data_IF_774536367228
#
_entry.id   IF_774536367228
#
_cell.length_a   1.000
_cell.length_b   1.000
_cell.length_c   1.000
_cell.angle_alpha   90.00
_cell.angle_beta   90.00
_cell.angle_gamma   90.00
#
_symmetry.space_group_name_H-M   'P 1'
#
loop_
_entity.id
_entity.type
_entity.pdbx_description
1 polymer ?
#
# COMPACT_ATOMS: atom_id res chain seq x y z
N UNK A 1 -6.89 50.48 -43.49
CA UNK A 1 -5.29 50.93 -42.45
C UNK A 1 -5.73 49.67 -41.53
N UNK A 2 -5.28 48.75 -41.11
CA UNK A 2 -5.68 47.61 -40.50
C UNK A 2 -4.14 47.78 -39.37
N UNK A 3 -4.14 47.87 -38.05
CA UNK A 3 -3.08 48.39 -37.23
C UNK A 3 -3.88 46.93 -35.92
N UNK A 4 -2.92 45.83 -36.23
CA UNK A 4 -3.30 45.03 -35.00
C UNK A 4 -2.10 44.70 -34.35
N UNK A 5 -2.75 45.37 -33.05
CA UNK A 5 -1.96 45.11 -31.77
C UNK A 5 -1.29 43.91 -31.71
N UNK A 6 -0.13 43.26 -31.80
CA UNK A 6 0.76 42.53 -31.16
C UNK A 6 1.13 42.60 -29.88
N UNK A 7 0.56 41.86 -29.03
CA UNK A 7 1.01 41.55 -27.58
C UNK A 7 1.72 40.46 -27.39
N UNK A 8 2.71 40.89 -27.09
CA UNK A 8 3.64 39.26 -27.16
C UNK A 8 3.17 38.46 -25.60
N UNK A 9 3.24 37.01 -26.33
CA UNK A 9 2.53 35.78 -25.35
C UNK A 9 4.05 35.37 -24.39
N UNK A 10 4.67 36.06 -23.16
CA UNK A 10 5.10 35.82 -22.01
C UNK A 10 4.81 34.43 -21.80
N UNK A 11 6.24 33.52 -22.28
CA UNK A 11 6.40 32.33 -22.16
C UNK A 11 6.35 32.50 -20.28
N UNK A 12 5.18 31.36 -19.54
CA UNK A 12 5.19 31.36 -18.47
C UNK A 12 5.99 29.81 -18.15
N UNK A 13 7.23 30.22 -17.35
CA UNK A 13 8.42 29.72 -17.02
C UNK A 13 7.86 29.26 -15.35
N UNK A 14 7.06 27.99 -15.45
CA UNK A 14 6.63 27.20 -14.41
C UNK A 14 7.92 26.78 -13.96
N UNK A 15 8.66 27.16 -12.99
CA UNK A 15 9.69 27.09 -12.38
C UNK A 15 9.12 25.62 -11.58
N UNK A 16 9.70 24.11 -12.25
CA UNK A 16 8.76 23.04 -11.31
C UNK A 16 9.86 22.93 -10.19
N UNK A 17 10.38 23.37 -9.12
CA UNK A 17 10.99 23.09 -7.79
C UNK A 17 10.63 21.63 -8.08
N UNK A 18 12.38 20.80 -7.85
CA UNK A 18 12.13 19.35 -7.93
C UNK A 18 11.82 18.92 -6.27
N UNK A 19 11.51 19.74 -5.63
CA UNK A 19 11.75 19.76 -3.85
C UNK A 19 9.97 19.49 -3.22
N UNK A 20 8.90 19.40 -4.37
CA UNK A 20 7.69 18.91 -4.23
C UNK A 20 7.98 17.71 -3.12
N UNK A 21 8.09 17.02 -2.03
CA UNK A 21 8.51 16.00 -1.46
C UNK A 21 6.92 15.73 -1.31
N UNK A 22 6.56 14.69 -2.36
CA UNK A 22 5.32 14.06 -2.20
C UNK A 22 4.91 13.18 -0.44
N UNK A 23 3.96 14.00 0.10
CA UNK A 23 3.24 13.38 1.04
C UNK A 23 3.33 11.75 1.01
N UNK A 24 4.11 11.23 1.95
CA UNK A 24 4.06 9.84 1.91
C UNK A 24 2.95 9.56 2.54
N UNK A 25 1.99 8.61 1.64
CA UNK A 25 1.20 8.25 1.41
C UNK A 25 1.31 7.12 3.43
N UNK A 26 0.08 7.58 4.09
CA UNK A 26 0.28 6.86 5.52
C UNK A 26 0.40 5.89 4.96
N UNK A 27 1.61 5.24 5.90
CA UNK A 27 1.78 4.05 6.14
C UNK A 27 0.61 2.86 6.70
N UNK A 28 -0.17 2.10 5.64
CA UNK A 28 -1.57 0.94 6.34
C UNK A 28 -1.13 0.55 8.13
N UNK A 29 -1.51 0.92 9.00
CA UNK A 29 -1.30 0.63 9.82
C UNK A 29 -1.61 -1.01 10.23
N UNK A 30 -0.50 -1.64 10.45
CA UNK A 30 -0.03 -3.18 10.53
C UNK A 30 -0.99 -3.59 11.58
N UNK A 31 -2.01 -4.38 10.90
CA UNK A 31 -3.03 -5.27 11.82
C UNK A 31 -2.49 -6.58 12.22
N UNK A 32 -3.04 -7.35 13.30
CA UNK A 32 -2.41 -8.45 13.39
C UNK A 32 -3.18 -9.84 13.39
N UNK A 33 -3.08 -11.13 13.05
CA UNK A 33 -3.94 -11.60 12.58
C UNK A 33 -3.28 -13.38 13.92
N UNK A 34 -4.43 -13.23 14.58
CA UNK A 34 -3.79 -14.78 15.31
C UNK A 34 -4.54 -16.04 15.00
N UNK A 35 -4.17 -17.19 15.82
CA UNK A 35 -5.01 -17.81 15.32
C UNK A 35 -4.80 -18.96 14.12
N UNK A 36 -4.05 -18.26 13.51
CA UNK A 36 -3.84 -18.21 11.32
C UNK A 36 -3.43 -19.17 11.15
N UNK A 37 -3.98 -19.88 10.31
CA UNK A 37 -3.27 -20.87 9.43
C UNK A 37 -3.28 -20.65 7.85
N UNK A 38 -1.92 -21.00 7.27
CA UNK A 38 -1.90 -20.63 5.80
C UNK A 38 -2.29 -22.13 5.17
N UNK A 39 -2.64 -21.53 3.88
CA UNK A 39 -2.55 -22.66 2.81
C UNK A 39 -2.50 -22.27 1.62
N UNK A 40 -2.03 -23.30 0.70
CA UNK A 40 -2.13 -23.12 -0.65
C UNK A 40 -2.68 -23.73 -1.87
N UNK A 41 -3.78 -23.17 -2.55
CA UNK A 41 -4.19 -23.87 -3.53
C UNK A 41 -3.71 -23.22 -5.13
N UNK A 42 -2.74 -24.61 -5.75
CA UNK A 42 -2.00 -24.34 -6.87
C UNK A 42 -1.15 -23.32 -6.73
N UNK A 43 -1.00 -22.08 -7.02
CA UNK A 43 0.00 -20.79 -6.96
C UNK A 43 -0.18 -20.06 -6.25
N UNK A 44 -1.91 -19.91 -5.13
CA UNK A 44 -2.70 -18.82 -4.73
C UNK A 44 -2.40 -19.21 -3.58
N UNK A 45 -1.79 -17.98 -2.88
CA UNK A 45 -1.83 -18.37 -1.06
C UNK A 45 -2.47 -17.87 -0.22
N UNK A 46 -3.42 -18.21 0.77
CA UNK A 46 -4.04 -17.54 1.46
C UNK A 46 -3.83 -17.99 3.15
N UNK A 47 -4.13 -17.13 3.56
CA UNK A 47 -4.31 -17.51 5.48
C UNK A 47 -5.60 -17.22 5.79
N UNK A 48 -6.34 -17.83 6.65
CA UNK A 48 -7.36 -17.44 7.83
C UNK A 48 -6.82 -17.36 9.11
N UNK A 49 -7.19 -16.75 9.71
CA UNK A 49 -7.31 -16.74 11.07
C UNK A 49 -7.89 -15.04 12.08
N UNK A 50 -7.94 -15.28 13.22
CA UNK A 50 -8.63 -14.63 14.13
C UNK A 50 -8.17 -12.49 13.63
N UNK A 51 -8.67 -11.62 13.26
CA UNK A 51 -7.99 -10.54 13.19
C UNK A 51 -8.02 -9.67 14.61
N UNK A 52 -6.95 -9.88 15.46
CA UNK A 52 -7.03 -9.57 16.76
C UNK A 52 -8.07 -7.97 17.62
N UNK A 53 -7.97 -6.92 16.28
CA UNK A 53 -8.88 -5.66 16.54
C UNK A 53 -10.34 -6.22 16.78
N UNK A 54 -10.57 -7.05 15.89
CA UNK A 54 -12.64 -7.19 15.64
C UNK A 54 -13.03 -8.83 16.44
N UNK A 55 -11.89 -9.17 16.46
CA UNK A 55 -12.48 -10.36 16.70
C UNK A 55 -12.93 -11.76 15.81
N UNK A 56 -13.05 -10.44 14.56
CA UNK A 56 -13.64 -11.84 13.77
C UNK A 56 -12.95 -12.80 12.80
N UNK A 57 -13.10 -13.66 12.60
CA UNK A 57 -12.45 -14.70 11.53
C UNK A 57 -12.38 -13.96 10.57
N UNK A 58 -11.42 -14.07 9.95
CA UNK A 58 -11.00 -13.61 8.08
C UNK A 58 -10.09 -14.65 7.36
N UNK A 59 -10.57 -14.56 6.38
CA UNK A 59 -9.80 -15.10 5.03
C UNK A 59 -9.19 -14.20 4.26
N UNK A 60 -7.90 -13.87 4.22
CA UNK A 60 -6.82 -12.81 3.10
C UNK A 60 -6.20 -13.88 2.17
N UNK A 61 -6.47 -13.90 1.02
CA UNK A 61 -6.52 -14.49 -0.28
C UNK A 61 -5.95 -13.72 -1.33
N UNK A 62 -5.19 -13.69 -1.88
CA UNK A 62 -4.09 -13.18 -3.24
C UNK A 62 -2.70 -12.57 -2.65
N UNK A 63 -2.33 -13.34 -1.62
CA UNK A 63 -1.21 -12.94 -0.59
C UNK A 63 0.01 -12.61 -1.66
N UNK A 64 0.70 -11.14 -1.66
CA UNK A 64 1.58 -10.24 -2.47
C UNK A 64 2.76 -11.13 -2.10
N UNK A 65 2.90 -10.84 -0.58
CA UNK A 65 4.16 -11.26 0.49
C UNK A 65 4.02 -12.20 1.59
N UNK A 66 4.82 -12.90 1.52
CA UNK A 66 5.19 -14.04 3.06
C UNK A 66 6.09 -13.97 3.63
N UNK A 67 6.64 -13.15 4.78
CA UNK A 67 7.99 -13.59 5.06
C UNK A 67 8.58 -13.00 6.41
N UNK A 68 9.35 -12.79 7.18
CA UNK A 68 10.24 -12.34 8.12
C UNK A 68 9.93 -11.16 7.79
N UNK A 69 9.97 -9.92 8.87
CA UNK A 69 10.94 -8.38 8.91
C UNK A 69 12.56 -8.41 9.34
N UNK A 70 12.84 -7.64 9.26
CA UNK A 70 14.23 -7.50 10.16
C UNK A 70 14.03 -7.93 11.30
N UNK A 71 13.34 -8.09 12.11
CA UNK A 71 12.68 -8.00 13.31
C UNK A 71 12.40 -9.65 13.88
N UNK A 72 12.63 -10.47 12.65
CA UNK A 72 12.44 -11.76 12.91
C UNK A 72 10.43 -12.23 12.90
N UNK A 73 9.79 -10.97 12.50
CA UNK A 73 7.86 -11.05 13.14
C UNK A 73 7.98 -11.47 11.19
N UNK A 74 6.72 -12.39 11.30
CA UNK A 74 5.61 -12.93 9.92
C UNK A 74 4.95 -11.94 9.41
N UNK A 75 5.17 -11.53 8.82
CA UNK A 75 4.38 -10.73 7.99
C UNK A 75 3.68 -11.54 6.21
N UNK A 76 2.79 -11.07 6.32
CA UNK A 76 1.74 -10.94 4.90
C UNK A 76 1.05 -9.39 4.52
N UNK A 77 1.36 -9.09 2.86
CA UNK A 77 0.59 -8.30 2.49
C UNK A 77 -0.50 -9.10 1.99
N UNK A 78 -1.69 -8.02 1.65
CA UNK A 78 -3.17 -8.65 1.04
C UNK A 78 -2.76 -7.84 -0.40
N UNK A 79 -3.90 -8.30 -1.25
CA UNK A 79 -4.18 -7.94 -2.28
C UNK A 79 -4.51 -6.19 -2.51
N UNK A 80 -5.14 -5.74 -1.18
CA UNK A 80 -5.40 -4.52 -1.06
C UNK A 80 -4.16 -3.66 -0.65
N UNK A 81 -2.88 -4.11 -0.36
CA UNK A 81 -1.76 -3.36 0.28
C UNK A 81 -1.61 -3.43 1.67
N UNK A 82 -2.82 -3.69 2.46
CA UNK A 82 -3.01 -3.94 4.00
C UNK A 82 -1.57 -5.42 4.54
N UNK A 83 -1.23 -4.56 5.19
CA UNK A 83 -0.09 -5.48 5.75
C UNK A 83 -0.74 -6.03 7.62
N UNK A 84 -0.46 -7.46 7.58
CA UNK A 84 -0.83 -8.07 8.68
C UNK A 84 0.74 -8.63 9.02
N UNK A 85 0.30 -8.71 10.28
CA UNK A 85 1.70 -9.40 11.44
C UNK A 85 0.77 -10.56 11.68
N UNK A 86 1.70 -11.37 11.90
CA UNK A 86 1.29 -13.24 11.82
C UNK A 86 1.30 -13.69 13.45
N UNK A 87 0.67 -13.15 14.42
CA UNK A 87 1.09 -13.54 15.59
C UNK A 87 0.57 -15.25 16.12
N UNK A 88 1.74 -15.59 16.51
CA UNK A 88 1.37 -17.40 16.99
C UNK A 88 0.84 -17.44 17.93
#
# INVERSE_FOLDING_TARGET
>A
MTDSVMTAQMPSSRFTDPAITQPEAPAAETRQLKHWTAYRSGPALSVSGMDAETGATRTIAGIKNLGPDAQGKLFITDGEGQRWELVL
#
